data_IF_553345297118
#
_entry.id   IF_553345297118
#
_cell.length_a   1.000
_cell.length_b   1.000
_cell.length_c   1.000
_cell.angle_alpha   90.00
_cell.angle_beta   90.00
_cell.angle_gamma   90.00
#
_symmetry.space_group_name_H-M   'P 1'
#
loop_
_entity.id
_entity.type
_entity.pdbx_description
1 polymer ?
#
# COMPACT_ATOMS: atom_id res chain seq x y z
N UNK A 1 21.77 17.83 6.40
CA UNK A 1 21.94 19.30 5.06
C UNK A 1 22.17 18.52 4.16
N UNK A 2 21.73 17.67 2.79
CA UNK A 2 22.15 17.70 1.67
C UNK A 2 21.23 18.24 0.39
N UNK A 3 22.14 19.59 0.05
CA UNK A 3 21.27 20.43 -1.07
C UNK A 3 20.40 19.61 -2.04
N UNK A 4 19.27 20.48 -2.35
CA UNK A 4 18.83 20.02 -4.09
C UNK A 4 19.27 20.13 -5.28
N UNK A 5 20.59 19.47 -5.70
CA UNK A 5 21.38 19.94 -7.11
C UNK A 5 20.21 19.88 -7.91
N UNK A 6 20.02 21.09 -8.43
CA UNK A 6 19.45 21.21 -9.80
C UNK A 6 20.45 21.06 -10.94
N UNK A 7 19.79 19.58 -11.77
CA UNK A 7 20.73 19.02 -12.83
C UNK A 7 20.51 20.18 -13.84
N UNK A 8 21.25 20.74 -14.57
CA UNK A 8 21.34 21.52 -15.77
C UNK A 8 21.52 20.58 -17.27
N UNK A 9 19.92 20.74 -17.93
CA UNK A 9 20.22 19.96 -19.12
C UNK A 9 20.99 19.87 -20.02
N UNK A 10 22.11 19.04 -20.31
CA UNK A 10 23.13 18.85 -21.44
C UNK A 10 22.43 17.95 -22.29
N UNK A 11 21.74 18.59 -23.65
CA UNK A 11 21.20 18.37 -24.83
C UNK A 11 22.64 16.99 -25.44
N UNK A 12 22.37 15.55 -25.19
CA UNK A 12 22.81 14.75 -26.28
C UNK A 12 21.62 14.21 -27.21
N UNK A 13 22.26 14.50 -28.30
CA UNK A 13 21.37 13.81 -29.08
C UNK A 13 22.05 12.36 -29.52
N UNK A 14 21.25 11.38 -28.42
CA UNK A 14 21.67 10.03 -28.54
C UNK A 14 20.60 9.70 -29.43
N UNK A 15 20.47 8.67 -30.76
CA UNK A 15 19.88 8.00 -31.47
C UNK A 15 18.93 6.87 -30.38
N UNK A 16 17.54 7.19 -30.61
CA UNK A 16 16.38 6.36 -29.50
C UNK A 16 16.65 5.00 -30.54
N UNK A 17 17.10 4.14 -30.07
CA UNK A 17 16.80 2.66 -30.37
C UNK A 17 15.55 2.58 -29.61
N UNK A 18 14.48 2.60 -30.40
CA UNK A 18 13.37 2.00 -29.65
C UNK A 18 13.34 0.74 -29.55
N UNK A 19 13.43 0.41 -28.31
CA UNK A 19 13.41 -1.00 -27.55
C UNK A 19 12.11 -1.35 -27.25
N UNK A 20 11.83 -1.95 -28.26
CA UNK A 20 9.81 -2.73 -27.74
C UNK A 20 10.27 -3.11 -26.71
N UNK A 21 9.68 -2.27 -25.65
CA UNK A 21 9.39 -2.88 -24.41
C UNK A 21 8.39 -3.82 -24.39
N UNK A 22 7.89 -5.01 -23.92
CA UNK A 22 7.05 -5.80 -23.79
C UNK A 22 5.53 -4.71 -23.45
N UNK A 23 4.82 -4.69 -23.91
CA UNK A 23 3.96 -4.21 -23.50
C UNK A 23 3.05 -4.55 -22.18
N UNK A 24 3.51 -3.24 -21.39
CA UNK A 24 2.93 -3.55 -19.83
C UNK A 24 1.46 -4.22 -19.88
N UNK A 25 1.17 -4.76 -19.05
CA UNK A 25 -0.17 -5.86 -19.39
C UNK A 25 -1.05 -4.54 -18.66
N UNK A 26 -2.02 -4.27 -19.99
CA UNK A 26 -3.12 -2.91 -19.43
C UNK A 26 -3.94 -3.83 -18.01
N UNK A 27 -3.48 -3.19 -16.93
CA UNK A 27 -4.31 -3.74 -15.49
C UNK A 27 -5.34 -2.71 -16.28
N UNK A 28 -5.91 -3.43 -16.18
CA UNK A 28 -8.01 -2.99 -16.45
C UNK A 28 -8.30 -4.22 -15.37
N UNK A 29 -8.75 -3.50 -14.11
CA UNK A 29 -8.92 -3.98 -12.77
C UNK A 29 -10.50 -4.44 -13.41
N UNK A 30 -10.95 -4.21 -14.16
CA UNK A 30 -12.07 -5.22 -14.69
C UNK A 30 -13.16 -3.60 -14.97
N UNK A 31 -12.55 -2.58 -15.25
CA UNK A 31 -13.50 -1.30 -15.66
C UNK A 31 -13.22 -0.40 -16.93
N UNK A 32 -12.32 -1.30 -17.64
CA UNK A 32 -12.42 -0.72 -19.15
C UNK A 32 -11.35 0.65 -18.82
N UNK A 33 -11.28 1.47 -17.33
CA UNK A 33 -10.59 2.64 -17.45
C UNK A 33 -11.83 3.64 -16.79
N UNK A 34 -12.85 3.01 -16.46
CA UNK A 34 -14.13 3.76 -15.51
C UNK A 34 -14.40 2.95 -14.15
N UNK A 35 -13.75 3.02 -13.77
CA UNK A 35 -13.27 2.43 -12.33
C UNK A 35 -14.95 3.51 -11.39
N UNK A 36 -15.87 3.13 -11.73
CA UNK A 36 -16.88 3.45 -10.74
C UNK A 36 -17.56 2.67 -9.49
N UNK A 37 -16.78 1.62 -8.99
CA UNK A 37 -17.34 1.13 -8.00
C UNK A 37 -17.97 1.66 -6.69
N UNK A 38 -18.80 0.81 -6.10
CA UNK A 38 -19.88 1.69 -5.37
C UNK A 38 -20.38 0.02 -4.66
N UNK A 39 -19.21 -0.56 -3.30
CA UNK A 39 -19.85 -1.33 -2.61
C UNK A 39 -21.22 -1.03 -1.78
N UNK A 40 -22.01 -2.35 -1.58
CA UNK A 40 -22.91 -2.54 -0.65
C UNK A 40 -22.49 -2.26 0.56
N UNK A 41 -22.75 -1.84 1.83
CA UNK A 41 -22.04 -1.37 3.05
C UNK A 41 -23.15 -2.83 3.93
N UNK A 42 -24.17 -3.01 3.51
CA UNK A 42 -24.68 -4.17 3.93
C UNK A 42 -23.76 -5.72 3.69
N UNK A 43 -22.74 -5.40 2.73
CA UNK A 43 -21.89 -7.12 2.63
C UNK A 43 -20.73 -6.92 3.35
N UNK A 44 -20.21 -5.87 4.20
CA UNK A 44 -18.93 -5.90 4.87
C UNK A 44 -19.44 -6.00 6.73
N UNK A 45 -18.31 -7.00 7.04
CA UNK A 45 -18.11 -7.94 8.51
C UNK A 45 -17.32 -6.76 9.39
N UNK A 46 -17.46 -7.24 10.39
CA UNK A 46 -16.94 -6.34 11.43
C UNK A 46 -15.47 -6.68 11.98
N UNK A 47 -15.40 -7.59 11.10
CA UNK A 47 -13.48 -8.18 11.41
C UNK A 47 -12.17 -8.26 10.10
N UNK A 48 -11.61 -8.07 10.10
CA UNK A 48 -10.76 -8.18 9.19
C UNK A 48 -9.63 -9.31 9.30
N UNK A 49 -10.09 -10.52 9.32
CA UNK A 49 -9.46 -11.79 9.34
C UNK A 49 -9.04 -12.14 7.99
N UNK A 50 -8.66 -11.58 7.14
CA UNK A 50 -7.89 -12.32 5.51
C UNK A 50 -6.77 -12.98 5.95
N UNK A 51 -6.74 -13.93 5.95
CA UNK A 51 -4.90 -14.91 6.01
C UNK A 51 -4.28 -13.93 6.01
N UNK A 52 -4.03 -13.15 4.69
CA UNK A 52 -2.87 -12.41 4.01
C UNK A 52 -2.98 -10.84 4.68
N UNK A 53 -4.12 -10.29 5.01
CA UNK A 53 -3.91 -8.79 5.79
C UNK A 53 -4.77 -9.13 6.94
N UNK A 54 -4.20 -9.84 8.17
CA UNK A 54 -5.27 -9.70 9.62
C UNK A 54 -5.09 -8.82 10.45
N UNK A 55 -5.92 -7.94 10.39
CA UNK A 55 -6.09 -6.72 11.21
C UNK A 55 -7.39 -6.93 11.57
N UNK A 56 -6.62 -7.48 12.64
CA UNK A 56 -7.21 -7.61 14.35
C UNK A 56 -6.38 -6.95 15.05
N UNK A 57 -7.68 -6.05 15.78
CA UNK A 57 -7.06 -5.08 17.30
C UNK A 57 -6.18 -5.28 17.92
N UNK A 58 -5.20 -4.23 18.12
CA UNK A 58 -3.92 -4.51 18.96
C UNK A 58 -2.67 -5.19 18.04
N UNK A 59 -2.74 -5.55 17.02
CA UNK A 59 -1.61 -6.34 16.12
C UNK A 59 -1.03 -5.13 15.57
N UNK A 60 0.22 -4.98 15.99
CA UNK A 60 1.58 -4.05 15.62
C UNK A 60 2.71 -4.87 15.02
N UNK A 61 2.99 -4.18 13.62
CA UNK A 61 4.08 -4.37 13.31
C UNK A 61 5.43 -3.07 13.34
N UNK A 62 6.57 -3.61 13.09
CA UNK A 62 7.41 -2.63 13.17
C UNK A 62 8.57 -3.12 11.85
N UNK A 63 8.43 -2.09 11.00
CA UNK A 63 9.85 -2.59 9.69
C UNK A 63 10.91 -1.38 9.90
N UNK A 64 11.31 -1.52 9.09
CA UNK A 64 13.13 -0.88 9.17
C UNK A 64 13.47 -0.63 7.43
N UNK A 65 14.00 0.21 7.06
CA UNK A 65 14.72 0.63 6.05
C UNK A 65 15.74 1.22 6.53
N UNK A 66 16.76 1.52 5.17
CA UNK A 66 18.32 1.89 5.16
C UNK A 66 17.67 3.25 5.44
N UNK A 67 18.79 4.30 6.17
CA UNK A 67 18.82 5.49 6.43
C UNK A 67 18.29 6.03 7.26
N UNK A 68 18.15 4.99 7.99
CA UNK A 68 17.28 5.36 9.75
C UNK A 68 15.72 5.27 9.86
N UNK A 69 15.41 5.20 8.69
CA UNK A 69 13.61 5.06 8.34
C UNK A 69 13.58 3.50 9.32
N UNK A 70 12.28 4.02 9.70
CA UNK A 70 10.93 2.78 10.57
C UNK A 70 9.92 3.49 10.23
N UNK A 71 8.96 2.22 10.22
CA UNK A 71 7.89 2.67 9.81
C UNK A 71 6.96 1.83 11.10
N UNK A 72 6.08 2.17 11.74
CA UNK A 72 5.19 1.33 12.58
C UNK A 72 3.57 1.59 12.28
N UNK A 73 2.88 -0.17 12.26
CA UNK A 73 1.92 -0.07 11.91
C UNK A 73 1.08 -0.35 13.27
N UNK A 74 0.22 0.26 13.67
CA UNK A 74 -0.86 -0.70 14.90
C UNK A 74 -2.50 -0.41 14.43
N UNK A 75 -3.26 -1.54 14.50
CA UNK A 75 -4.61 -1.86 14.57
C UNK A 75 -5.03 -1.16 15.74
N UNK A 76 -6.26 -0.22 15.52
CA UNK A 76 -6.67 0.50 16.83
C UNK A 76 -7.66 -0.41 17.25
N UNK A 77 -8.18 -0.13 18.11
CA UNK A 77 -9.69 -0.28 18.17
C UNK A 77 -10.93 0.68 17.90
N UNK A 78 -10.39 1.37 17.14
CA UNK A 78 -11.16 2.80 16.71
C UNK A 78 -11.69 2.82 15.24
N UNK A 79 -12.36 2.83 15.03
CA UNK A 79 -13.78 2.90 14.06
C UNK A 79 -14.23 3.96 13.29
N UNK A 80 -14.47 3.76 12.34
CA UNK A 80 -14.64 5.24 11.35
C UNK A 80 -15.87 4.59 10.52
N UNK A 81 -16.93 5.56 9.89
CA UNK A 81 -17.72 5.42 9.17
C UNK A 81 -17.24 6.25 8.21
N UNK A 82 -17.23 5.12 6.82
CA UNK A 82 -17.34 5.83 5.47
C UNK A 82 -18.20 4.98 4.51
N UNK A 83 -18.91 6.05 3.62
CA UNK A 83 -19.92 5.74 2.84
C UNK A 83 -21.15 4.75 3.35
N UNK A 84 -21.29 5.01 4.70
CA UNK A 84 -21.81 4.00 5.34
C UNK A 84 -21.19 2.45 6.09
N UNK A 85 -20.35 2.01 5.14
CA UNK A 85 -19.27 1.56 6.09
C UNK A 85 -18.58 0.93 7.07
N UNK A 86 -18.35 0.63 8.23
CA UNK A 86 -17.46 1.02 9.74
C UNK A 86 -16.51 0.28 8.90
N UNK A 87 -15.30 1.05 8.96
CA UNK A 87 -14.29 0.39 8.71
C UNK A 87 -13.31 0.66 9.93
N UNK A 88 -12.23 -0.86 9.98
CA UNK A 88 -11.36 -0.43 11.54
C UNK A 88 -10.26 0.78 10.75
N UNK A 89 -10.01 1.58 11.88
CA UNK A 89 -8.72 2.34 11.67
C UNK A 89 -7.13 2.09 12.31
N UNK A 90 -6.56 1.82 11.32
CA UNK A 90 -4.85 1.52 11.43
C UNK A 90 -4.15 2.62 11.17
N UNK A 91 -3.21 2.69 12.64
CA UNK A 91 -2.06 4.08 12.34
C UNK A 91 -0.63 3.50 11.79
N UNK A 92 -0.44 4.22 10.88
CA UNK A 92 0.87 4.06 10.39
C UNK A 92 1.56 5.27 10.79
N UNK A 93 2.87 5.10 10.91
CA UNK A 93 3.77 6.47 11.89
C UNK A 93 5.58 5.73 11.45
N UNK A 94 5.58 6.96 10.41
CA UNK A 94 6.90 6.75 10.07
C UNK A 94 7.79 7.98 10.34
N UNK A 95 8.97 7.23 10.81
CA UNK A 95 9.75 8.12 11.54
C UNK A 95 11.81 8.06 11.05
N UNK A 96 12.22 9.30 10.63
CA UNK A 96 13.62 8.73 10.39
C UNK A 96 14.51 9.16 11.17
N UNK A 97 15.77 8.85 11.39
CA UNK A 97 16.25 8.89 12.72
C UNK A 97 15.69 9.09 14.36
N UNK A 98 14.41 8.75 14.11
CA UNK A 98 13.74 8.88 15.29
C UNK A 98 12.86 10.42 15.26
N UNK A 99 13.12 10.85 13.87
CA UNK A 99 12.07 11.85 14.40
C UNK A 99 11.17 11.23 13.19
N UNK A 100 10.08 11.98 13.47
CA UNK A 100 8.48 12.11 12.87
C UNK A 100 8.71 12.78 11.67
N UNK A 101 8.32 11.80 10.38
CA UNK A 101 8.20 12.55 9.06
C UNK A 101 6.85 12.35 8.51
N UNK A 102 5.89 11.07 8.82
CA UNK A 102 4.92 11.18 8.71
C UNK A 102 3.95 10.01 9.63
N UNK A 103 2.68 10.59 9.32
CA UNK A 103 1.36 9.82 10.14
C UNK A 103 0.56 9.78 9.30
N UNK A 104 -0.22 8.18 9.48
CA UNK A 104 -1.55 8.29 8.76
C UNK A 104 -2.26 7.47 9.61
N UNK A 105 -3.64 8.01 9.51
CA UNK A 105 -4.63 6.94 9.60
C UNK A 105 -5.50 6.52 8.75
N UNK A 106 -5.53 4.86 8.23
CA UNK A 106 -5.91 4.23 7.22
C UNK A 106 -7.52 3.52 8.00
N UNK A 107 -7.98 3.54 6.81
CA UNK A 107 -9.37 3.09 6.97
C UNK A 107 -10.01 1.67 6.12
N UNK A 108 -9.68 0.72 6.68
CA UNK A 108 -9.84 -0.92 6.19
C UNK A 108 -11.02 -1.10 6.82
N UNK A 109 -11.95 -2.15 5.38
CA UNK A 109 -12.98 -3.03 5.37
C UNK A 109 -12.98 -4.56 5.36
N UNK A 110 -13.54 -5.16 5.58
CA UNK A 110 -13.41 -6.35 4.78
C UNK A 110 -14.93 -6.68 4.55
N UNK A 111 -15.67 -7.18 3.44
CA UNK A 111 -16.49 -7.70 2.88
C UNK A 111 -16.78 -9.47 3.42
N UNK A 112 -18.12 -10.16 3.08
CA UNK A 112 -18.80 -11.13 3.04
C UNK A 112 -17.52 -12.42 2.58
N UNK A 113 -17.39 -11.73 1.38
CA UNK A 113 -16.24 -12.56 0.68
C UNK A 113 -14.88 -13.17 1.30
N UNK A 114 -14.40 -12.21 2.05
CA UNK A 114 -13.29 -11.57 2.53
C UNK A 114 -12.34 -11.17 1.98
N UNK A 115 -12.34 -10.15 0.97
CA UNK A 115 -11.47 -8.79 0.43
C UNK A 115 -11.36 -7.92 1.32
N UNK A 116 -10.32 -7.55 1.56
CA UNK A 116 -9.96 -6.69 2.24
C UNK A 116 -10.19 -4.79 1.68
N UNK A 117 -10.78 -3.99 1.68
CA UNK A 117 -11.45 -2.83 1.21
C UNK A 117 -10.39 -1.43 1.56
N UNK A 118 -10.09 -0.61 1.23
CA UNK A 118 -9.01 0.60 1.46
C UNK A 118 -10.28 1.45 1.41
N UNK A 119 -10.63 2.11 2.46
CA UNK A 119 -11.92 3.60 2.00
C UNK A 119 -11.34 4.97 2.32
N UNK A 120 -9.96 5.00 2.65
CA UNK A 120 -9.66 6.64 2.32
C UNK A 120 -8.19 6.01 3.85
N UNK A 121 -8.03 7.59 3.91
CA UNK A 121 -6.80 7.99 4.91
C UNK A 121 -6.54 9.30 5.59
N UNK A 122 -6.27 9.81 6.62
CA UNK A 122 -6.09 10.69 6.83
C UNK A 122 -4.78 11.22 7.03
N UNK A 123 -3.48 11.94 6.41
CA UNK A 123 -2.07 11.63 5.68
C UNK A 123 -1.63 13.02 6.56
N UNK A 124 -0.50 12.89 7.76
CA UNK A 124 -0.36 14.04 8.40
C UNK A 124 1.31 14.00 8.22
N UNK A 125 1.95 14.28 6.82
CA UNK A 125 3.49 15.20 6.31
C UNK A 125 4.16 16.15 7.13
N UNK A 126 5.52 15.21 7.31
CA UNK A 126 5.86 16.45 8.51
C UNK A 126 7.63 16.87 7.25
N UNK A 127 7.11 18.07 6.45
CA UNK A 127 8.36 18.56 5.43
C UNK A 127 9.61 19.79 6.11
N UNK A 128 10.36 19.60 6.68
CA UNK A 128 11.35 20.79 7.51
C UNK A 128 10.48 21.27 8.90
N UNK A 129 9.88 20.39 9.75
CA UNK A 129 8.58 21.14 10.90
C UNK A 129 7.10 21.29 10.47
N UNK A 130 6.91 21.37 8.99
CA UNK A 130 6.00 21.61 8.31
C UNK A 130 5.10 20.49 8.48
N UNK A 131 3.72 20.28 8.77
CA UNK A 131 2.49 19.30 8.47
C UNK A 131 2.15 19.78 6.90
N UNK A 132 1.63 18.78 6.82
CA UNK A 132 1.29 18.61 5.03
C UNK A 132 0.04 17.59 5.08
N UNK A 133 -1.13 17.79 4.77
CA UNK A 133 -2.06 16.75 4.81
C UNK A 133 -2.34 16.49 2.82
N UNK A 134 -1.36 16.72 2.66
CA UNK A 134 -1.52 15.92 1.07
C UNK A 134 -1.60 14.29 1.39
N UNK A 135 -2.14 13.97 0.21
CA UNK A 135 -2.71 12.77 0.32
C UNK A 135 -3.77 12.07 0.94
N UNK A 136 -4.15 12.90 1.77
CA UNK A 136 -5.24 12.45 2.61
C UNK A 136 -6.93 12.19 1.63
N UNK A 137 -7.03 11.25 1.44
CA UNK A 137 -8.27 11.17 0.59
C UNK A 137 -9.84 9.97 1.47
N UNK A 138 -10.87 10.35 1.30
CA UNK A 138 -11.85 9.54 1.47
C UNK A 138 -12.89 8.78 0.58
N UNK A 139 -13.19 7.51 0.40
CA UNK A 139 -14.13 7.38 -0.34
C UNK A 139 -15.53 7.64 -0.39
N UNK A 140 -16.32 8.50 -1.27
CA UNK A 140 -17.28 9.25 -1.54
C UNK A 140 -17.24 10.60 -1.43
N UNK A 141 -16.13 11.27 -1.27
CA UNK A 141 -15.50 12.53 -0.75
C UNK A 141 -14.81 12.69 -2.07
N UNK A 142 -15.10 14.21 -2.87
CA UNK A 142 -14.47 14.64 -3.95
C UNK A 142 -14.32 13.34 -5.27
N UNK A 143 -14.79 12.88 -5.50
CA UNK A 143 -15.29 11.60 -6.34
C UNK A 143 -14.00 10.78 -6.17
N UNK A 144 -13.50 10.20 -5.06
CA UNK A 144 -12.75 9.11 -4.29
C UNK A 144 -13.70 7.79 -4.18
N UNK A 145 -13.02 6.92 -4.73
CA UNK A 145 -13.30 5.76 -5.06
C UNK A 145 -13.16 4.47 -3.83
N UNK A 146 -13.45 3.72 -3.25
CA UNK A 146 -12.37 2.65 -2.66
C UNK A 146 -12.14 1.81 -3.65
N UNK A 147 -10.89 1.26 -2.95
CA UNK A 147 -10.47 -0.41 -3.57
C UNK A 147 -9.92 -1.31 -2.88
N UNK A 148 -9.77 -2.62 -3.53
CA UNK A 148 -9.10 -3.61 -2.99
C UNK A 148 -7.95 -3.33 -2.51
N UNK A 149 -7.46 -3.84 -1.32
CA UNK A 149 -5.90 -3.84 -0.90
C UNK A 149 -5.64 -5.20 -0.90
N UNK A 150 -6.52 -6.58 -0.25
CA UNK A 150 -6.36 -7.52 -0.48
C UNK A 150 -7.32 -8.15 -0.90
N UNK A 151 -7.03 -9.49 -1.69
CA UNK A 151 -8.65 -10.10 -2.41
C UNK A 151 -8.64 -11.31 -1.07
N UNK A 152 -9.66 -12.01 -1.15
CA UNK A 152 -9.93 -13.45 -0.12
C UNK A 152 -9.16 -14.38 -0.84
N UNK A 153 -9.59 -14.59 -2.40
CA UNK A 153 -8.69 -15.48 -2.91
C UNK A 153 -7.44 -15.06 -4.06
N UNK A 154 -6.48 -14.90 -3.34
CA UNK A 154 -5.76 -14.17 -4.61
C UNK A 154 -5.37 -15.28 -5.43
N UNK A 155 -4.84 -14.65 -6.66
CA UNK A 155 -4.69 -15.97 -7.99
C UNK A 155 -3.41 -15.33 -8.84
N UNK A 156 -2.06 -15.62 -8.75
CA UNK A 156 -1.32 -14.90 -9.68
C UNK A 156 -2.62 -14.39 -11.14
N UNK A 157 -2.14 -12.88 -11.58
CA UNK A 157 -2.30 -12.53 -12.51
C UNK A 157 -3.78 -11.46 -12.10
N UNK A 158 -4.26 -11.91 -11.11
CA UNK A 158 -4.86 -11.18 -10.40
C UNK A 158 -4.64 -9.67 -10.31
N UNK A 159 -5.31 -8.62 -10.57
CA UNK A 159 -5.09 -7.39 -11.00
C UNK A 159 -6.40 -6.07 -10.52
N UNK A 160 -5.70 -5.43 -9.54
CA UNK A 160 -7.00 -4.47 -9.10
C UNK A 160 -7.05 -2.61 -8.53
N UNK A 161 -7.50 -1.75 -8.60
CA UNK A 161 -7.49 -0.80 -7.93
C UNK A 161 -7.17 -1.09 -6.70
N UNK A 162 -6.46 -0.63 -5.46
CA UNK A 162 -6.15 -0.49 -4.67
C UNK A 162 -6.65 1.15 -3.42
N UNK A 163 -6.85 2.06 -4.60
CA UNK A 163 -7.50 3.17 -4.13
C UNK A 163 -7.55 3.97 -5.64
N UNK A 164 -8.77 5.03 -5.33
CA UNK A 164 -8.75 5.97 -6.70
C UNK A 164 -9.93 7.41 -6.05
N UNK A 165 -8.12 8.30 -6.44
CA UNK A 165 -9.04 9.36 -6.71
C UNK A 165 -7.60 10.05 -7.61
N UNK A 166 -8.68 11.01 -8.61
CA UNK A 166 -8.03 11.54 -9.79
C UNK A 166 -6.90 11.96 -9.55
N UNK A 167 -5.58 12.04 -9.54
CA UNK A 167 -4.14 12.79 -9.55
C UNK A 167 -3.83 12.86 -8.57
N UNK A 168 -4.56 11.76 -7.13
CA UNK A 168 -4.00 12.18 -5.82
C UNK A 168 -3.51 10.80 -5.22
N UNK A 169 -4.60 9.53 -5.65
CA UNK A 169 -4.17 8.36 -4.91
C UNK A 169 -4.72 7.25 -6.21
N UNK A 170 -3.95 7.09 -6.55
CA UNK A 170 -4.42 5.91 -7.91
C UNK A 170 -3.84 4.42 -8.10
N UNK A 171 -3.03 4.39 -6.74
CA UNK A 171 -2.16 2.68 -6.23
C UNK A 171 -3.15 1.74 -6.96
N UNK A 172 -2.59 0.69 -7.61
CA UNK A 172 -2.78 -0.72 -7.92
C UNK A 172 -1.77 -1.74 -7.87
N UNK A 173 -2.56 -2.51 -7.49
CA UNK A 173 -1.80 -4.27 -7.21
C UNK A 173 -1.76 -5.10 -8.35
N UNK A 174 -1.37 -5.96 -8.32
CA UNK A 174 -0.96 -7.62 -8.89
C UNK A 174 -0.60 -8.47 -8.07
N UNK A 175 -1.10 -9.79 -8.53
CA UNK A 175 -0.74 -10.43 -7.82
C UNK A 175 0.41 -11.45 -8.56
N UNK A 176 1.53 -11.61 -8.57
CA UNK A 176 2.78 -12.05 -9.54
C UNK A 176 3.02 -13.43 -9.09
N UNK A 177 3.31 -13.78 -7.50
CA UNK A 177 3.75 -14.82 -7.65
C UNK A 177 2.53 -15.50 -5.94
N UNK A 178 2.99 -16.76 -5.65
CA UNK A 178 1.99 -17.65 -4.33
C UNK A 178 3.24 -18.34 -4.52
N UNK A 179 4.01 -18.87 -3.23
CA UNK A 179 4.95 -20.00 -2.72
C UNK A 179 6.53 -19.35 -2.67
N UNK A 180 6.41 -18.25 -2.31
CA UNK A 180 7.51 -17.14 -2.35
C UNK A 180 8.13 -17.82 -1.19
N UNK A 181 9.52 -17.56 -0.87
CA UNK A 181 10.63 -17.55 0.48
C UNK A 181 11.40 -15.80 0.67
N UNK A 182 11.30 -15.92 1.74
CA UNK A 182 11.69 -14.62 2.00
C UNK A 182 12.67 -14.91 3.61
N UNK A 183 13.99 -14.12 3.89
CA UNK A 183 14.40 -13.88 5.24
C UNK A 183 14.27 -12.26 5.55
N UNK A 184 13.50 -11.93 6.55
CA UNK A 184 13.33 -10.62 7.08
C UNK A 184 14.29 -11.20 8.35
N UNK A 185 14.65 -9.83 9.17
CA UNK A 185 15.18 -9.53 10.60
C UNK A 185 14.55 -10.37 11.68
N UNK A 186 12.98 -10.75 11.31
CA UNK A 186 11.83 -10.79 12.20
C UNK A 186 12.22 -12.65 12.34
N UNK A 187 12.21 -12.94 11.10
CA UNK A 187 12.63 -14.72 10.78
C UNK A 187 12.60 -14.27 9.12
N UNK A 188 12.79 -15.90 8.61
CA UNK A 188 12.35 -16.95 7.24
C UNK A 188 10.76 -17.09 7.53
N UNK A 189 10.58 -16.53 6.14
CA UNK A 189 9.15 -16.98 5.86
C UNK A 189 9.03 -18.07 4.34
N UNK A 190 8.05 -18.76 4.45
CA UNK A 190 7.87 -19.77 3.66
C UNK A 190 6.64 -19.36 2.93
N UNK A 191 6.13 -20.14 1.75
CA UNK A 191 4.78 -19.50 1.16
C UNK A 191 4.05 -18.41 0.86
N UNK A 192 4.69 -17.33 0.55
CA UNK A 192 4.46 -15.66 0.60
C UNK A 192 3.93 -15.65 -0.70
N UNK A 193 2.85 -14.92 -0.36
CA UNK A 193 1.96 -14.00 -1.32
C UNK A 193 2.71 -13.22 -1.74
N UNK A 194 2.94 -12.70 -3.09
CA UNK A 194 3.74 -11.44 -3.76
C UNK A 194 3.23 -10.59 -4.52
N UNK A 195 2.63 -9.60 -4.81
CA UNK A 195 2.23 -8.42 -5.14
C UNK A 195 2.98 -7.56 -5.89
N UNK A 196 2.55 -6.79 -7.06
CA UNK A 196 3.65 -6.04 -7.80
C UNK A 196 2.43 -4.58 -7.54
N UNK A 197 3.18 -3.82 -7.01
CA UNK A 197 2.34 -2.27 -6.78
C UNK A 197 2.71 -1.19 -7.78
N UNK A 198 2.55 -0.11 -7.83
CA UNK A 198 2.51 0.76 -8.72
C UNK A 198 1.37 1.79 -8.71
N UNK A 199 1.90 2.88 -9.21
CA UNK A 199 0.87 4.02 -9.18
C UNK A 199 0.83 5.04 -10.48
N UNK A 200 0.26 5.01 -11.95
CA UNK A 200 0.55 5.87 -12.83
C UNK A 200 0.19 7.24 -12.07
N UNK A 201 0.87 7.80 -10.98
CA UNK A 201 1.47 8.96 -10.55
C UNK A 201 2.63 9.02 -10.75
N UNK A 202 3.22 7.87 -10.24
CA UNK A 202 5.12 8.03 -9.95
C UNK A 202 5.13 6.40 -11.07
N UNK A 203 5.01 6.68 -12.19
CA UNK A 203 4.69 5.45 -13.00
C UNK A 203 6.60 4.59 -13.20
N UNK A 204 7.85 5.57 -13.06
CA UNK A 204 9.00 5.12 -12.58
C UNK A 204 9.48 3.99 -11.75
N UNK A 205 8.44 3.72 -10.18
CA UNK A 205 8.44 3.26 -9.22
C UNK A 205 7.83 2.03 -9.31
N UNK A 206 8.18 0.97 -9.01
CA UNK A 206 7.43 -0.11 -8.79
C UNK A 206 8.21 -1.07 -7.34
N UNK A 207 7.23 -1.56 -6.87
CA UNK A 207 7.62 -2.50 -5.55
C UNK A 207 7.19 -3.69 -5.65
N UNK A 208 7.40 -4.23 -4.45
CA UNK A 208 6.60 -5.73 -4.35
C UNK A 208 6.66 -6.08 -3.19
N UNK A 209 5.51 -6.69 -2.73
CA UNK A 209 5.17 -6.95 -1.44
C UNK A 209 4.86 -8.07 -1.15
N UNK A 210 5.48 -8.57 0.04
CA UNK A 210 5.16 -10.10 0.12
C UNK A 210 4.59 -9.67 1.52
N UNK A 211 3.72 -10.81 1.80
CA UNK A 211 2.48 -10.98 2.74
C UNK A 211 2.46 -12.68 2.90
N UNK A 212 3.02 -13.00 4.46
CA UNK A 212 2.69 -14.32 5.06
C UNK A 212 1.23 -14.61 6.05
N UNK A 213 0.76 -15.48 5.54
CA UNK A 213 -0.22 -15.77 6.01
C UNK A 213 -0.46 -15.93 7.61
N UNK A 214 -1.17 -15.47 8.16
CA UNK A 214 -1.58 -14.91 9.89
C UNK A 214 -0.59 -13.83 10.37
N UNK A 215 0.21 -13.29 9.08
CA UNK A 215 1.01 -12.04 9.77
C UNK A 215 0.94 -11.11 8.85
N UNK A 216 0.28 -11.03 8.10
CA UNK A 216 0.48 -10.02 6.58
C UNK A 216 1.41 -9.23 6.09
N UNK A 217 2.09 -8.40 5.79
CA UNK A 217 3.34 -7.61 5.09
C UNK A 217 4.45 -7.68 5.78
N UNK A 218 5.41 -8.65 4.99
CA UNK A 218 6.43 -8.85 5.84
C UNK A 218 8.31 -8.30 5.17
N UNK A 219 7.33 -7.79 4.17
CA UNK A 219 8.97 -7.30 2.93
C UNK A 219 7.92 -6.42 2.35
N UNK A 220 8.73 -5.16 2.05
CA UNK A 220 8.31 -4.12 0.93
C UNK A 220 9.89 -4.02 0.49
N UNK A 221 10.00 -4.33 -1.23
CA UNK A 221 11.14 -3.91 -2.01
C UNK A 221 10.50 -3.25 -3.53
N UNK A 222 11.45 -1.97 -3.63
CA UNK A 222 11.20 -1.09 -4.79
C UNK A 222 12.43 -1.97 -6.04
N UNK A 223 11.38 -2.43 -6.84
CA UNK A 223 12.59 -2.97 -7.55
C UNK A 223 12.64 -2.29 -9.09
N UNK A 224 11.86 -1.12 -9.35
CA UNK A 224 12.28 -0.09 -10.37
C UNK A 224 11.85 0.88 -9.57
N UNK A 225 12.62 2.13 -9.97
CA UNK A 225 12.73 3.29 -9.20
C UNK A 225 13.67 3.55 -8.39
N UNK A 226 14.15 2.58 -7.89
CA UNK A 226 14.84 2.65 -6.45
C UNK A 226 15.30 1.37 -6.17
N UNK A 227 15.67 1.47 -4.56
CA UNK A 227 16.68 -0.07 -4.31
C UNK A 227 16.17 0.02 -2.77
N UNK A 228 14.98 0.49 -2.56
CA UNK A 228 14.62 0.50 -0.94
C UNK A 228 13.81 -0.65 -0.12
N UNK A 229 14.59 -0.91 0.97
CA UNK A 229 13.61 -2.51 1.08
C UNK A 229 13.12 -1.84 2.72
N UNK A 230 12.17 -2.25 2.99
CA UNK A 230 11.39 -2.25 4.11
C UNK A 230 11.09 -3.67 4.68
N UNK A 231 11.92 -3.60 5.94
CA UNK A 231 12.00 -5.22 6.49
C UNK A 231 11.14 -5.02 8.03
N UNK A 232 10.06 -6.41 8.06
CA UNK A 232 9.37 -6.32 8.97
C UNK A 232 10.77 -7.04 10.49
N UNK A 233 11.05 -6.37 11.42
CA UNK A 233 11.63 -6.17 12.56
C UNK A 233 10.83 -6.88 13.84
N UNK A 234 9.55 -6.88 13.93
CA UNK A 234 9.03 -7.22 14.89
C UNK A 234 7.58 -7.36 14.66
N UNK A 235 7.12 -8.20 14.99
CA UNK A 235 5.49 -8.21 15.35
C UNK A 235 4.71 -9.02 16.18
N UNK A 236 3.68 -8.52 16.59
CA UNK A 236 3.16 -8.72 17.67
C UNK A 236 1.53 -8.73 17.15
N UNK A 237 0.81 -9.89 17.29
CA UNK A 237 -0.64 -10.19 16.83
C UNK A 237 -1.76 -9.47 18.05
N UNK A 238 -2.53 -9.11 17.42
CA UNK A 238 -4.16 -8.84 18.32
C UNK A 238 -4.48 -9.52 19.00
N UNK A 239 -5.59 -9.75 19.78
CA UNK A 239 -6.37 -10.20 20.94
C UNK A 239 -7.94 -10.28 20.21
#
# INVERSE_FOLDING_TARGET
MRSVRAIAFVALLGVMLVACQPDEPVIDPGDGGNYAVRPDPSVFVQRIDNPWLPFTPGSRWVYEAGGGQRNEVLVTDQTRKVMGITATVVSDTETRDGELVERTLDWFAQDRDGNVWYLGEDTTAYKNGRPSSAGSWEAGVDGALPGIIMKADPKVGDAYRQEFKRGEAEDMGKIVRVGDTERVPFRSFDGLLVTQDWTPLESEVVEEKFYAKGVGLVLESTIRGGAERNELVTYQPGR
#
